data_IF_501707574389
#
_entry.id   IF_501707574389
#
_cell.length_a   1.000
_cell.length_b   1.000
_cell.length_c   1.000
_cell.angle_alpha   90.00
_cell.angle_beta   90.00
_cell.angle_gamma   90.00
#
_symmetry.space_group_name_H-M   'P 1'
#
loop_
_entity.id
_entity.type
_entity.pdbx_description
1 polymer ?
#
# COMPACT_ATOMS: atom_id res chain seq x y z
N UNK A 1 -85.79 -5.35 9.24
CA UNK A 1 -84.14 -5.95 8.54
C UNK A 1 -83.26 -4.68 8.29
N UNK A 2 -82.50 -5.02 9.27
CA UNK A 2 -81.26 -3.84 9.43
C UNK A 2 -80.16 -4.50 8.89
N UNK A 3 -79.47 -3.72 7.57
CA UNK A 3 -78.35 -4.05 6.80
C UNK A 3 -76.94 -3.00 7.47
N UNK A 4 -76.34 -4.62 7.99
CA UNK A 4 -75.19 -3.75 8.48
C UNK A 4 -74.35 -3.68 7.29
N UNK A 5 -73.17 -2.31 7.20
CA UNK A 5 -72.50 -2.53 6.46
C UNK A 5 -71.18 -2.57 6.56
N UNK A 6 -70.52 -3.50 5.78
CA UNK A 6 -69.19 -3.44 6.24
C UNK A 6 -67.94 -2.97 5.26
N UNK A 7 -67.57 -1.91 6.62
CA UNK A 7 -66.11 -1.35 5.93
C UNK A 7 -65.05 -2.09 5.76
N UNK A 8 -64.53 -2.22 4.57
CA UNK A 8 -63.24 -3.03 4.79
C UNK A 8 -61.87 -1.48 4.35
N UNK A 9 -61.24 -1.70 5.73
CA UNK A 9 -60.26 -0.37 5.77
C UNK A 9 -59.09 -1.24 5.01
N UNK A 10 -58.24 -0.93 4.25
CA UNK A 10 -57.77 -1.10 3.24
C UNK A 10 -56.61 -0.27 3.84
N UNK A 11 -55.42 -0.60 4.91
CA UNK A 11 -53.85 -0.60 5.13
C UNK A 11 -52.93 -0.56 4.19
N UNK A 12 -52.74 0.58 3.30
CA UNK A 12 -51.90 0.33 2.56
C UNK A 12 -50.43 0.54 2.93
N UNK A 13 -49.63 -0.31 3.77
CA UNK A 13 -48.37 -0.20 4.49
C UNK A 13 -46.94 0.37 3.26
N UNK A 14 -46.91 1.46 3.23
CA UNK A 14 -45.60 2.24 2.16
C UNK A 14 -44.51 1.59 2.87
N UNK A 15 -44.21 0.75 2.44
CA UNK A 15 -42.51 -0.03 3.04
C UNK A 15 -41.86 1.11 2.02
N UNK A 16 -41.21 2.34 2.75
CA UNK A 16 -40.40 3.10 1.87
C UNK A 16 -39.15 2.24 2.36
N UNK A 17 -38.58 1.51 0.76
CA UNK A 17 -37.07 1.70 1.34
C UNK A 17 -36.33 2.14 1.25
N UNK A 18 -35.80 2.98 2.28
CA UNK A 18 -34.54 3.69 2.78
C UNK A 18 -33.60 2.84 1.81
N UNK A 19 -33.24 3.06 0.64
CA UNK A 19 -31.97 2.99 -0.18
C UNK A 19 -31.29 4.35 0.14
N UNK A 20 -30.68 3.30 1.27
CA UNK A 20 -29.47 4.06 1.87
C UNK A 20 -28.19 4.54 0.45
N UNK A 21 -28.19 5.52 -0.10
CA UNK A 21 -27.36 6.08 -1.43
C UNK A 21 -26.22 5.32 -0.69
N UNK A 22 -25.27 4.58 -0.65
CA UNK A 22 -23.85 4.10 -0.49
C UNK A 22 -23.25 5.22 -1.27
N UNK A 23 -22.98 5.87 -0.30
CA UNK A 23 -21.94 7.54 -0.41
C UNK A 23 -20.88 6.48 -1.85
N UNK A 24 -21.02 6.87 -2.96
CA UNK A 24 -19.98 6.22 -3.60
C UNK A 24 -18.80 6.88 -3.52
N UNK A 25 -18.00 6.57 -2.66
CA UNK A 25 -16.69 6.94 -2.50
C UNK A 25 -15.65 6.60 -3.94
N UNK A 26 -14.62 7.19 -4.28
CA UNK A 26 -14.08 7.13 -5.27
C UNK A 26 -13.13 5.69 -5.47
N UNK A 27 -12.08 6.00 -6.45
CA UNK A 27 -11.12 4.96 -6.55
C UNK A 27 -9.74 5.31 -6.08
N UNK A 28 -8.89 4.88 -5.39
CA UNK A 28 -7.55 5.25 -4.84
C UNK A 28 -6.07 4.34 -6.33
N UNK A 29 -5.73 5.11 -5.88
CA UNK A 29 -4.03 4.56 -7.07
C UNK A 29 -2.80 4.75 -6.06
N UNK A 30 -2.60 3.53 -5.54
CA UNK A 30 -1.73 3.70 -3.78
C UNK A 30 0.08 3.03 -4.96
N UNK A 31 0.46 4.16 -5.32
CA UNK A 31 2.09 3.60 -5.99
C UNK A 31 3.21 3.31 -4.86
N UNK A 32 3.78 2.03 -4.88
CA UNK A 32 4.81 1.50 -4.49
C UNK A 32 6.35 2.36 -4.31
N UNK A 33 5.96 3.50 -5.56
CA UNK A 33 7.61 4.61 -5.63
C UNK A 33 7.85 4.41 -6.84
N UNK A 34 8.89 4.51 -7.14
CA UNK A 34 9.66 4.44 -8.11
C UNK A 34 8.80 4.37 -9.62
N UNK A 35 7.78 5.05 -9.41
CA UNK A 35 7.10 4.84 -10.85
C UNK A 35 7.54 5.20 -12.29
N UNK A 36 7.86 4.28 -12.82
CA UNK A 36 8.55 4.54 -14.18
C UNK A 36 7.37 5.37 -15.02
N UNK A 37 7.70 6.79 -15.93
CA UNK A 37 7.10 6.94 -17.06
C UNK A 37 6.52 6.25 -18.13
N UNK A 38 7.30 5.10 -19.02
CA UNK A 38 6.52 4.51 -19.14
C UNK A 38 5.59 3.80 -18.43
N UNK A 39 5.39 3.15 -17.82
CA UNK A 39 4.66 2.07 -17.06
C UNK A 39 2.88 2.27 -17.41
N UNK A 40 2.66 1.89 -18.58
CA UNK A 40 1.19 1.77 -19.08
C UNK A 40 0.05 1.20 -18.42
N UNK A 41 0.90 0.02 -17.47
CA UNK A 41 -0.27 -0.73 -16.70
C UNK A 41 -1.27 0.44 -15.96
N UNK A 42 0.19 1.65 -14.69
CA UNK A 42 -0.46 2.60 -13.96
C UNK A 42 -1.04 3.08 -14.24
N UNK A 43 -0.44 4.00 -15.63
CA UNK A 43 -1.08 5.64 -15.81
C UNK A 43 -2.62 5.23 -16.80
N UNK A 44 -2.42 4.73 -17.65
CA UNK A 44 -4.17 4.20 -18.22
C UNK A 44 -4.57 4.41 -17.07
N UNK A 45 -4.83 3.21 -16.28
CA UNK A 45 -5.65 2.54 -15.31
C UNK A 45 -6.00 3.92 -14.53
N UNK A 46 -4.57 5.11 -13.69
CA UNK A 46 -4.98 6.07 -13.38
C UNK A 46 -6.07 7.00 -14.04
N UNK A 47 -5.86 7.09 -15.50
CA UNK A 47 -6.27 8.20 -16.20
C UNK A 47 -7.97 7.81 -16.52
N UNK A 48 -8.36 6.86 -16.50
CA UNK A 48 -9.11 6.03 -17.06
C UNK A 48 -10.32 6.18 -15.93
N UNK A 49 -9.74 6.06 -14.66
CA UNK A 49 -10.43 6.11 -13.57
C UNK A 49 -11.00 7.48 -13.67
N UNK A 50 -9.59 8.57 -13.74
CA UNK A 50 -10.37 9.71 -13.70
C UNK A 50 -10.84 10.61 -14.74
N UNK A 51 -12.13 9.69 -15.75
CA UNK A 51 -12.27 9.89 -16.86
C UNK A 51 -11.74 9.61 -18.24
N UNK A 52 -11.14 9.30 -18.55
CA UNK A 52 -10.20 8.76 -19.40
C UNK A 52 -9.48 10.56 -20.28
N UNK A 53 -8.62 10.53 -20.97
CA UNK A 53 -7.47 10.90 -21.29
C UNK A 53 -7.81 12.68 -21.77
N UNK A 54 -8.82 12.85 -22.59
CA UNK A 54 -9.74 14.07 -22.71
C UNK A 54 -10.14 14.60 -21.66
N UNK A 55 -10.80 14.07 -20.47
CA UNK A 55 -11.82 14.57 -19.96
C UNK A 55 -10.98 14.77 -17.99
N UNK A 56 -10.14 13.61 -18.00
CA UNK A 56 -9.54 13.52 -16.98
C UNK A 56 -8.52 15.34 -16.34
N UNK A 57 -8.91 15.61 -15.49
CA UNK A 57 -7.93 16.63 -14.85
C UNK A 57 -7.37 16.56 -13.37
N UNK A 58 -6.35 16.95 -13.64
CA UNK A 58 -5.24 16.31 -12.27
C UNK A 58 -4.88 18.13 -11.56
N UNK A 59 -5.43 17.79 -9.84
CA UNK A 59 -4.69 18.38 -8.97
C UNK A 59 -3.09 17.77 -8.74
N UNK A 60 -1.81 18.25 -9.12
CA UNK A 60 -1.10 17.34 -8.46
C UNK A 60 -0.52 18.20 -6.90
N UNK A 61 -0.15 17.71 -5.84
CA UNK A 61 0.20 18.22 -4.79
C UNK A 61 1.58 17.80 -4.33
N UNK A 62 2.61 18.72 -4.70
CA UNK A 62 3.94 18.15 -4.51
C UNK A 62 4.28 18.50 -2.93
N UNK A 63 3.24 18.57 -1.96
CA UNK A 63 4.02 19.13 -0.37
C UNK A 63 5.04 17.75 0.39
N UNK A 64 5.38 16.40 -0.20
CA UNK A 64 6.16 15.55 0.21
C UNK A 64 7.42 16.01 -0.47
N UNK A 65 7.40 16.58 -1.50
CA UNK A 65 9.05 16.92 -2.65
C UNK A 65 9.99 17.77 -1.68
N UNK A 66 11.02 16.96 -1.61
CA UNK A 66 12.12 18.21 -1.45
C UNK A 66 12.50 19.25 -2.87
N UNK A 67 11.52 19.00 -4.00
CA UNK A 67 12.08 19.43 -5.16
C UNK A 67 10.63 19.98 -5.94
N UNK A 68 9.85 20.47 -5.22
CA UNK A 68 8.54 20.79 -5.52
C UNK A 68 7.74 20.70 -7.14
N UNK A 69 8.73 21.84 -7.45
CA UNK A 69 8.57 22.50 -9.36
C UNK A 69 8.83 20.94 -10.02
N UNK A 70 9.61 20.76 -9.45
CA UNK A 70 10.24 19.79 -10.70
C UNK A 70 9.36 18.37 -10.53
N UNK A 71 9.02 17.83 -9.37
CA UNK A 71 8.12 16.96 -9.22
C UNK A 71 6.91 17.15 -9.87
N UNK A 72 6.40 18.60 -10.00
CA UNK A 72 5.17 18.96 -10.62
C UNK A 72 5.35 18.26 -12.05
N UNK A 73 6.27 19.08 -12.46
CA UNK A 73 7.04 19.12 -14.09
C UNK A 73 7.10 17.65 -14.64
N UNK A 74 7.73 16.69 -13.67
CA UNK A 74 7.97 15.65 -13.96
C UNK A 74 6.43 14.53 -14.06
N UNK A 75 5.71 14.66 -13.54
CA UNK A 75 4.48 14.03 -13.52
C UNK A 75 3.26 14.75 -14.19
N UNK A 76 3.74 15.68 -14.88
CA UNK A 76 2.76 16.90 -15.93
C UNK A 76 3.01 16.10 -17.49
N UNK A 77 4.54 15.98 -17.41
CA UNK A 77 5.26 15.87 -18.95
C UNK A 77 4.44 14.17 -19.00
N UNK A 78 4.87 13.51 -17.76
CA UNK A 78 4.13 11.92 -18.24
C UNK A 78 2.90 11.92 -18.17
N UNK A 79 1.78 12.71 -17.59
CA UNK A 79 0.37 12.79 -17.86
C UNK A 79 -0.04 13.26 -19.70
N UNK A 80 0.55 14.12 -20.15
CA UNK A 80 0.91 14.64 -21.17
C UNK A 80 1.34 13.23 -21.83
N UNK A 81 2.36 12.75 -21.90
CA UNK A 81 2.89 11.69 -22.67
C UNK A 81 1.32 10.61 -22.95
N UNK A 82 0.73 10.65 -22.10
CA UNK A 82 -0.53 9.41 -21.84
C UNK A 82 -1.80 10.32 -22.62
N UNK A 83 -1.43 11.73 -23.34
CA UNK A 83 -2.57 12.26 -23.80
C UNK A 83 -3.58 13.23 -22.66
N UNK A 84 -3.19 13.55 -21.67
CA UNK A 84 -3.90 14.47 -20.49
C UNK A 84 -3.64 15.69 -21.22
N UNK A 85 -4.62 16.66 -21.59
CA UNK A 85 -4.26 18.04 -21.97
C UNK A 85 -3.64 18.88 -20.96
N UNK A 86 -2.91 19.83 -21.42
CA UNK A 86 -1.81 20.29 -20.23
C UNK A 86 -2.80 21.41 -19.46
N UNK A 87 -3.27 21.89 -20.46
CA UNK A 87 -4.55 22.72 -19.41
C UNK A 87 -5.38 21.69 -18.40
N UNK A 88 -5.28 20.43 -17.98
CA UNK A 88 -5.63 20.19 -17.28
C UNK A 88 -4.99 19.60 -16.30
N UNK A 89 -3.88 20.02 -15.97
CA UNK A 89 -2.81 19.83 -15.14
C UNK A 89 -2.23 20.48 -14.45
N UNK A 90 -2.70 20.40 -12.90
CA UNK A 90 -2.64 21.57 -12.29
C UNK A 90 -1.69 21.79 -10.72
N UNK A 91 -0.59 22.15 -11.02
CA UNK A 91 0.42 22.53 -9.93
C UNK A 91 -0.44 22.83 -8.50
N UNK A 92 -0.73 22.52 -7.26
CA UNK A 92 -1.38 22.41 -6.16
C UNK A 92 -0.23 23.29 -5.26
N UNK A 93 0.67 24.80 -5.02
CA UNK A 93 1.42 25.55 -4.42
C UNK A 93 1.25 24.65 -2.93
N UNK A 94 1.72 23.68 -2.24
CA UNK A 94 1.88 23.19 -1.04
C UNK A 94 3.08 22.72 -1.46
N UNK A 95 3.94 23.29 0.05
CA UNK A 95 5.15 22.38 0.50
C UNK A 95 5.87 23.03 1.30
N UNK A 96 6.68 22.79 2.22
CA UNK A 96 7.36 23.00 3.18
C UNK A 96 8.62 23.41 3.65
N UNK A 97 8.99 22.67 2.22
CA UNK A 97 10.71 22.94 1.76
C UNK A 97 10.61 23.71 0.74
N UNK A 98 11.76 24.45 0.65
CA UNK A 98 12.55 25.61 -0.60
C UNK A 98 12.98 24.25 -1.29
N UNK A 99 13.04 24.73 -3.06
CA UNK A 99 14.21 23.93 -3.44
C UNK A 99 15.48 25.30 -4.24
N UNK A 100 16.33 25.11 -3.57
CA UNK A 100 17.72 26.00 -3.93
C UNK A 100 17.56 26.58 -5.15
N UNK A 101 17.45 25.28 -6.10
CA UNK A 101 17.56 25.56 -7.59
C UNK A 101 16.53 25.90 -8.11
N UNK A 102 15.44 26.32 -8.06
CA UNK A 102 13.89 26.96 -8.16
C UNK A 102 14.36 28.32 -7.88
N UNK A 103 15.29 29.47 -9.18
CA UNK A 103 15.17 30.77 -8.63
C UNK A 103 14.01 31.69 -8.17
N UNK A 104 13.23 31.48 -8.85
CA UNK A 104 11.63 31.90 -9.07
C UNK A 104 10.99 32.15 -8.28
N UNK A 105 11.20 31.31 -7.05
CA UNK A 105 10.51 30.82 -6.02
C UNK A 105 10.74 30.47 -5.01
N UNK A 106 10.53 30.69 -3.55
CA UNK A 106 10.73 30.14 -2.35
C UNK A 106 9.16 29.39 -2.21
N UNK A 107 9.62 27.75 -2.56
CA UNK A 107 8.55 27.05 -1.97
C UNK A 107 8.09 26.68 -0.71
N UNK A 108 9.20 26.88 0.41
CA UNK A 108 8.62 27.13 1.63
C UNK A 108 7.85 28.13 2.10
N UNK A 109 7.50 29.03 1.46
CA UNK A 109 6.56 30.32 1.50
C UNK A 109 5.00 29.65 1.05
N UNK A 110 4.85 28.28 0.42
CA UNK A 110 3.47 27.65 0.32
C UNK A 110 3.19 26.91 1.76
N UNK A 111 4.01 26.37 2.46
CA UNK A 111 3.59 26.38 3.53
C UNK A 111 2.11 26.11 4.12
N UNK A 112 1.99 27.82 4.57
CA UNK A 112 0.53 27.98 4.95
C UNK A 112 -0.90 27.77 3.69
N UNK A 113 -0.78 27.55 2.72
CA UNK A 113 -1.33 27.22 1.63
C UNK A 113 -2.57 26.02 1.61
N UNK A 114 -1.99 25.01 2.49
CA UNK A 114 -3.37 24.14 2.83
C UNK A 114 -4.72 25.02 3.33
N UNK A 115 -4.60 26.27 3.68
CA UNK A 115 -5.92 27.18 4.20
C UNK A 115 -6.23 27.96 2.70
N UNK A 116 -5.59 27.80 1.90
CA UNK A 116 -5.80 28.64 0.90
C UNK A 116 -7.40 27.85 0.20
N UNK A 117 -8.48 29.03 0.16
CA UNK A 117 -9.73 28.44 -0.23
C UNK A 117 -9.69 28.70 -1.94
N UNK A 118 -8.88 29.16 -2.63
CA UNK A 118 -8.59 29.74 -4.21
C UNK A 118 -8.42 27.80 -4.84
N UNK A 119 -7.03 27.61 -4.05
CA UNK A 119 -6.73 26.13 -3.89
C UNK A 119 -7.74 25.21 -3.59
N UNK A 120 -8.12 24.71 -2.93
CA UNK A 120 -9.72 24.60 -2.45
C UNK A 120 -10.68 24.21 -3.43
N UNK A 121 -10.93 25.66 -3.93
CA UNK A 121 -11.78 25.52 -5.16
C UNK A 121 -11.11 24.48 -6.52
N UNK A 122 -10.13 24.97 -6.95
CA UNK A 122 -9.81 24.57 -7.90
C UNK A 122 -9.66 22.75 -7.39
N UNK A 123 -8.78 22.11 -6.53
CA UNK A 123 -9.22 20.70 -6.69
C UNK A 123 -10.65 20.16 -6.36
N UNK A 124 -11.57 21.39 -5.83
CA UNK A 124 -12.82 20.42 -6.03
C UNK A 124 -13.49 20.41 -7.68
N UNK A 125 -12.77 21.16 -8.66
CA UNK A 125 -13.03 20.87 -9.71
C UNK A 125 -12.56 19.81 -10.68
N UNK A 126 -11.30 18.93 -10.52
CA UNK A 126 -10.68 18.35 -10.54
C UNK A 126 -11.43 16.74 -10.68
N UNK A 127 -11.10 15.54 -11.69
CA UNK A 127 -11.44 14.83 -11.42
C UNK A 127 -10.57 13.82 -10.79
N UNK A 128 -9.05 14.41 -10.61
CA UNK A 128 -8.37 13.24 -9.81
C UNK A 128 -7.47 14.29 -8.77
N UNK A 129 -6.93 13.62 -7.39
CA UNK A 129 -5.85 14.38 -7.09
C UNK A 129 -4.29 13.34 -7.27
N UNK A 130 -3.00 13.92 -7.52
CA UNK A 130 -2.04 13.03 -6.88
C UNK A 130 -0.85 13.67 -5.92
N UNK A 131 -0.42 12.56 -5.26
CA UNK A 131 0.28 12.76 -4.27
C UNK A 131 1.55 13.21 -4.70
N UNK A 132 2.75 13.71 -5.07
CA UNK A 132 4.26 13.24 -5.31
C UNK A 132 4.65 12.48 -4.05
N UNK A 133 5.43 11.85 -4.32
CA UNK A 133 6.93 11.13 -3.43
C UNK A 133 7.88 12.11 -2.51
N UNK A 134 8.29 12.00 -1.50
CA UNK A 134 9.44 12.64 -0.65
C UNK A 134 9.10 11.86 0.52
N UNK A 135 9.17 13.42 1.46
CA UNK A 135 8.59 12.50 3.21
C UNK A 135 7.16 12.88 3.18
N UNK A 136 6.79 12.07 3.79
CA UNK A 136 4.89 11.52 4.02
C UNK A 136 5.05 12.46 5.32
N UNK A 137 5.94 12.74 6.10
CA UNK A 137 5.72 13.95 7.21
C UNK A 137 5.32 15.24 6.81
N UNK A 138 6.19 15.99 5.90
CA UNK A 138 5.87 17.18 5.35
C UNK A 138 4.48 16.66 4.76
N UNK A 139 3.94 16.35 4.10
CA UNK A 139 2.21 16.38 3.63
C UNK A 139 1.48 16.19 4.98
N UNK A 140 1.75 15.87 5.31
CA UNK A 140 0.94 15.92 6.97
C UNK A 140 0.99 17.31 7.91
N UNK A 141 2.07 17.38 7.38
CA UNK A 141 2.54 19.32 8.28
C UNK A 141 1.87 20.07 7.49
N UNK A 142 1.86 19.80 6.05
CA UNK A 142 1.09 21.12 5.22
C UNK A 142 -0.32 20.95 5.54
N UNK A 143 -0.83 20.20 5.58
CA UNK A 143 -2.54 19.45 5.13
C UNK A 143 -3.10 19.16 6.28
N UNK A 144 -2.51 19.06 7.80
CA UNK A 144 -3.27 18.98 8.83
C UNK A 144 -3.22 20.62 9.88
N UNK A 145 -3.91 20.69 10.97
CA UNK A 145 -3.78 21.67 11.16
C UNK A 145 -3.25 21.07 12.67
N UNK A 146 -2.51 22.04 13.76
CA UNK A 146 -1.77 21.55 14.87
C UNK A 146 -2.79 20.28 15.79
N UNK A 147 -4.28 21.12 16.37
CA UNK A 147 -5.24 20.16 16.47
C UNK A 147 -5.60 18.86 16.03
N UNK A 148 -5.05 18.34 14.79
CA UNK A 148 -4.93 16.92 14.07
C UNK A 148 -6.31 17.74 13.26
N UNK A 149 -6.96 18.48 13.04
CA UNK A 149 -8.44 18.95 12.07
C UNK A 149 -7.71 19.06 10.67
N UNK A 150 -8.40 18.90 9.52
CA UNK A 150 -7.88 19.09 8.16
C UNK A 150 -7.78 20.93 7.54
N UNK A 151 -7.21 20.56 7.05
CA UNK A 151 -7.23 22.06 6.16
C UNK A 151 -8.22 22.08 4.96
N UNK A 152 -8.48 23.35 4.84
CA UNK A 152 -9.86 23.49 3.55
C UNK A 152 -9.54 22.70 2.24
N UNK A 153 -7.94 22.73 2.07
CA UNK A 153 -7.40 22.02 0.87
C UNK A 153 -7.55 20.47 0.98
N UNK A 154 -7.18 19.69 1.88
CA UNK A 154 -7.27 18.73 2.80
C UNK A 154 -9.19 18.40 2.59
N UNK A 155 -9.67 19.24 2.94
CA UNK A 155 -11.18 18.83 3.07
C UNK A 155 -11.66 18.71 1.26
N UNK A 156 -11.09 19.64 0.70
CA UNK A 156 -11.17 20.02 -1.02
C UNK A 156 -10.41 18.55 -1.55
N UNK A 157 -9.52 17.60 -1.25
CA UNK A 157 -9.34 16.33 -1.30
C UNK A 157 -10.48 15.51 -0.97
N UNK A 158 -11.18 15.48 -0.14
CA UNK A 158 -11.61 14.31 0.64
C UNK A 158 -13.12 14.75 -0.65
N UNK A 159 -14.00 15.98 -0.67
CA UNK A 159 -14.30 16.23 -1.21
C UNK A 159 -14.78 15.86 -2.80
N UNK A 160 -13.41 15.60 -3.69
CA UNK A 160 -13.10 14.82 -4.71
C UNK A 160 -13.05 13.30 -4.52
N UNK A 161 -12.72 12.17 -3.47
CA UNK A 161 -12.91 11.41 -3.37
C UNK A 161 -14.48 10.66 -2.98
N UNK A 162 -14.82 11.83 -2.17
CA UNK A 162 -16.29 11.44 -1.66
C UNK A 162 -17.34 11.53 -3.20
N UNK A 163 -17.42 12.11 -4.31
CA UNK A 163 -18.06 12.27 -5.28
C UNK A 163 -17.58 11.35 -6.91
N UNK A 164 -16.61 10.49 -6.14
CA UNK A 164 -16.35 9.10 -7.20
C UNK A 164 -15.13 9.54 -7.65
N UNK A 165 -14.27 10.85 -7.42
CA UNK A 165 -13.23 10.55 -8.21
C UNK A 165 -11.61 10.20 -7.81
N UNK A 166 -10.92 10.09 -8.21
CA UNK A 166 -9.69 9.51 -7.88
C UNK A 166 -8.77 10.32 -6.70
N UNK A 167 -8.44 9.40 -5.94
CA UNK A 167 -6.96 9.94 -5.38
C UNK A 167 -5.62 8.58 -5.38
N UNK A 168 -4.48 8.85 -5.89
CA UNK A 168 -3.58 8.80 -6.36
C UNK A 168 -2.19 9.27 -5.19
N UNK A 169 -1.14 8.74 -5.45
CA UNK A 169 -0.05 9.11 -4.70
C UNK A 169 1.05 7.83 -4.92
N UNK A 170 2.68 8.12 -4.73
CA UNK A 170 3.23 7.40 -5.23
C UNK A 170 4.81 7.50 -4.21
N UNK A 171 5.16 6.47 -3.35
CA UNK A 171 6.04 6.80 -2.27
C UNK A 171 5.31 7.41 -0.69
N UNK A 172 6.08 8.79 -0.53
CA UNK A 172 5.16 9.01 0.70
C UNK A 172 3.94 9.15 0.37
N UNK A 173 3.25 9.77 -1.04
CA UNK A 173 2.07 10.28 -1.44
C UNK A 173 1.13 8.83 -1.43
N UNK A 174 1.97 7.38 -1.14
CA UNK A 174 1.22 6.35 -0.91
C UNK A 174 1.29 5.94 0.61
N UNK A 175 2.24 6.47 1.37
CA UNK A 175 2.31 5.98 2.77
C UNK A 175 1.02 6.55 3.61
N UNK A 176 0.60 8.24 2.81
CA UNK A 176 -0.10 8.61 3.58
C UNK A 176 -1.74 8.57 3.36
N UNK A 177 -1.72 7.39 2.38
CA UNK A 177 -3.14 6.83 2.68
C UNK A 177 -3.98 5.96 3.36
N UNK A 178 -3.57 5.06 4.02
CA UNK A 178 -3.48 4.95 5.63
C UNK A 178 -3.71 5.63 6.83
N UNK A 179 -4.82 5.13 7.61
CA UNK A 179 -4.71 5.67 8.90
C UNK A 179 -3.73 6.02 10.10
N UNK A 180 -3.02 4.91 10.14
CA UNK A 180 -1.97 4.72 10.66
C UNK A 180 -0.52 4.60 9.74
N UNK A 181 0.21 5.48 9.76
CA UNK A 181 0.98 6.03 8.89
C UNK A 181 2.17 5.04 9.12
N UNK A 182 3.02 4.88 8.30
CA UNK A 182 4.48 4.25 8.50
C UNK A 182 5.56 5.78 8.32
N UNK A 183 5.90 6.71 9.58
CA UNK A 183 7.12 7.43 9.19
C UNK A 183 7.75 7.11 8.64
N UNK A 184 8.83 6.34 9.54
CA UNK A 184 10.61 5.90 9.26
C UNK A 184 10.47 4.58 10.43
N UNK A 185 11.42 4.14 9.83
CA UNK A 185 12.14 2.89 10.56
C UNK A 185 12.35 1.79 9.27
N UNK A 186 13.21 0.38 9.93
CA UNK A 186 13.52 -0.36 9.48
C UNK A 186 13.25 -1.96 9.63
N UNK A 187 12.80 -2.82 8.99
CA UNK A 187 12.52 -4.36 9.75
C UNK A 187 13.28 -4.55 10.59
N UNK A 188 14.83 -4.73 10.96
CA UNK A 188 15.16 -5.48 12.31
C UNK A 188 14.97 -4.21 12.55
N UNK A 189 15.26 -2.95 12.99
CA UNK A 189 14.94 -2.16 14.24
C UNK A 189 13.35 -2.26 14.51
N UNK A 190 12.41 -2.27 13.78
CA UNK A 190 11.26 -2.57 14.63
C UNK A 190 10.99 -3.68 15.09
N UNK A 191 11.40 -5.05 14.78
CA UNK A 191 11.66 -5.75 15.34
C UNK A 191 12.45 -6.04 16.63
N UNK A 192 13.60 -5.34 16.76
CA UNK A 192 14.87 -5.01 18.14
C UNK A 192 13.54 -4.17 19.08
N UNK A 193 13.91 -3.12 18.24
CA UNK A 193 13.86 -1.75 19.23
C UNK A 193 12.39 -1.48 19.52
N UNK A 194 10.94 -2.17 18.78
CA UNK A 194 9.89 -1.60 18.93
C UNK A 194 9.57 -0.33 18.10
N UNK A 195 8.32 0.03 18.17
CA UNK A 195 7.95 1.58 18.31
C UNK A 195 8.33 2.71 19.12
N UNK A 196 8.71 3.97 18.65
CA UNK A 196 8.79 5.06 18.79
C UNK A 196 7.88 5.80 18.95
N UNK A 197 7.17 6.83 19.87
CA UNK A 197 6.17 7.72 19.78
C UNK A 197 6.23 9.45 19.27
N UNK A 198 8.02 9.66 19.26
CA UNK A 198 8.28 11.29 19.26
C UNK A 198 8.85 11.19 17.54
N UNK A 199 8.81 12.68 17.19
CA UNK A 199 9.46 12.48 15.58
C UNK A 199 10.37 13.57 16.12
N UNK A 200 10.63 13.53 17.50
CA UNK A 200 11.92 14.58 17.64
C UNK A 200 13.59 14.67 16.33
N UNK A 201 14.27 15.57 17.00
CA UNK A 201 15.45 15.22 16.06
C UNK A 201 16.23 13.93 16.64
N UNK A 202 16.34 13.75 17.65
CA UNK A 202 16.97 12.68 17.78
C UNK A 202 16.40 11.24 17.62
N UNK A 203 15.37 11.13 16.79
CA UNK A 203 15.08 9.83 16.12
C UNK A 203 15.09 9.80 14.86
N UNK A 204 15.90 10.82 14.28
CA UNK A 204 15.95 10.55 12.59
C UNK A 204 17.23 9.66 12.18
N UNK A 205 17.89 9.55 13.25
CA UNK A 205 18.38 8.14 13.11
C UNK A 205 18.21 6.55 13.32
N UNK A 206 17.58 6.82 14.26
CA UNK A 206 17.33 5.83 14.59
C UNK A 206 16.46 4.29 13.68
N UNK A 207 16.60 3.44 13.87
CA UNK A 207 15.89 2.34 12.96
C UNK A 207 15.18 1.56 13.41
N UNK A 208 14.38 2.10 14.97
CA UNK A 208 13.23 1.98 15.04
C UNK A 208 12.08 2.28 14.40
N UNK A 209 10.59 1.39 14.53
CA UNK A 209 9.49 2.14 13.79
C UNK A 209 8.76 3.21 14.40
N UNK A 210 8.78 3.84 13.48
CA UNK A 210 7.89 5.25 13.86
C UNK A 210 6.67 5.69 13.40
N UNK A 211 5.56 5.26 13.80
CA UNK A 211 3.71 5.90 13.70
C UNK A 211 3.40 6.33 14.13
N UNK A 212 2.78 7.37 12.84
CA UNK A 212 2.16 8.40 12.76
C UNK A 212 0.79 8.33 12.49
N UNK A 213 -0.18 9.36 12.24
CA UNK A 213 -1.38 9.38 12.18
C UNK A 213 -1.03 9.71 10.46
N UNK A 214 -1.96 9.17 9.20
CA UNK A 214 -2.13 9.61 7.55
C UNK A 214 -3.52 9.94 7.43
N UNK A 215 -3.79 10.11 6.12
CA UNK A 215 -4.85 10.78 6.31
C UNK A 215 -6.17 9.87 6.09
N UNK A 216 -5.88 8.59 5.37
CA UNK A 216 -6.88 7.92 5.87
C UNK A 216 -7.66 7.29 4.74
N UNK A 217 -7.40 7.70 3.49
CA UNK A 217 -8.39 7.53 2.46
C UNK A 217 -8.82 5.87 2.45
N UNK A 218 -7.39 4.85 2.60
CA UNK A 218 -7.60 3.49 2.69
C UNK A 218 -8.26 3.00 3.80
N UNK A 219 -9.05 2.62 3.57
CA UNK A 219 -10.17 1.98 5.30
C UNK A 219 -9.80 0.52 5.66
N UNK A 220 -8.67 -0.14 4.74
CA UNK A 220 -8.30 -1.41 4.74
C UNK A 220 -7.55 -2.00 5.65
N UNK A 221 -6.50 -1.22 6.05
CA UNK A 221 -5.43 -1.63 6.57
C UNK A 221 -4.41 -0.10 6.71
N UNK A 222 -2.68 -1.14 7.01
CA UNK A 222 -1.87 -0.18 6.46
C UNK A 222 -1.19 -0.33 5.45
N UNK A 223 -0.92 0.72 4.47
CA UNK A 223 0.07 0.98 3.41
C UNK A 223 1.73 0.90 4.10
N UNK A 224 2.55 -0.18 3.29
CA UNK A 224 3.71 0.28 3.15
C UNK A 224 4.08 0.35 1.85
N UNK A 225 4.98 1.19 1.27
CA UNK A 225 5.64 1.40 -0.26
C UNK A 225 7.44 1.42 -0.45
N UNK A 226 7.47 1.13 -1.13
CA UNK A 226 9.25 0.54 -1.69
C UNK A 226 9.67 -0.81 -0.68
N UNK A 227 7.98 -1.60 -0.92
CA UNK A 227 8.32 -3.15 0.38
C UNK A 227 9.16 -3.73 0.12
N UNK A 228 9.02 -4.59 -1.12
CA UNK A 228 10.36 -5.23 -1.26
C UNK A 228 11.67 -5.39 -1.25
N UNK A 229 11.82 -3.81 -2.34
CA UNK A 229 13.27 -3.67 -2.71
C UNK A 229 13.56 -2.96 -1.51
N UNK A 230 13.10 -2.73 -0.26
CA UNK A 230 14.00 -1.78 0.92
C UNK A 230 13.41 -2.73 1.97
N UNK A 231 13.02 -4.44 1.85
CA UNK A 231 12.80 -5.60 2.52
C UNK A 231 12.27 -5.03 4.18
N UNK A 232 10.79 -4.30 3.76
CA UNK A 232 9.93 -3.68 4.64
C UNK A 232 9.27 -4.61 5.48
N UNK A 233 8.87 -5.85 5.42
CA UNK A 233 8.21 -7.11 5.93
C UNK A 233 8.23 -6.86 7.33
N UNK A 234 9.16 -6.40 8.22
CA UNK A 234 9.52 -6.71 9.53
C UNK A 234 8.40 -5.72 9.89
N UNK A 235 9.12 -4.13 9.65
CA UNK A 235 8.31 -3.21 10.08
C UNK A 235 7.12 -3.07 9.69
N UNK A 236 6.50 -3.39 8.53
CA UNK A 236 4.88 -3.50 8.32
C UNK A 236 4.37 -4.39 9.55
N UNK A 237 4.92 -5.33 9.75
CA UNK A 237 4.14 -6.41 10.45
C UNK A 237 4.53 -5.98 11.21
N UNK A 238 5.26 -5.58 12.31
CA UNK A 238 5.59 -4.76 13.91
C UNK A 238 4.40 -4.00 13.64
N UNK A 239 4.32 -3.02 12.47
CA UNK A 239 2.96 -1.89 12.68
C UNK A 239 1.60 -2.64 12.94
N UNK A 240 1.37 -3.77 11.84
CA UNK A 240 0.23 -4.49 12.28
C UNK A 240 -0.11 -4.54 13.47
N UNK A 241 0.59 -5.25 13.86
CA UNK A 241 0.91 -6.09 15.16
C UNK A 241 0.17 -5.29 16.63
N UNK A 242 0.91 -3.97 16.17
CA UNK A 242 0.57 -2.82 17.20
C UNK A 242 -0.88 -2.37 17.04
N UNK A 243 -1.43 -2.22 15.90
CA UNK A 243 -2.39 -1.75 15.29
C UNK A 243 -3.93 -2.53 15.31
N UNK A 244 -3.59 -4.24 15.80
CA UNK A 244 -4.46 -5.43 15.25
C UNK A 244 -5.52 -4.99 16.08
N UNK A 245 -5.58 -3.91 16.97
CA UNK A 245 -7.37 -3.74 17.33
C UNK A 245 -8.19 -2.33 16.73
N UNK A 246 -7.58 -2.39 15.44
CA UNK A 246 -8.25 -1.51 14.23
C UNK A 246 -8.06 -2.44 13.05
N UNK A 247 -7.10 -2.84 13.00
CA UNK A 247 -6.40 -3.62 11.53
C UNK A 247 -5.86 -5.09 11.65
N UNK A 248 -6.79 -6.26 10.31
CA UNK A 248 -6.12 -7.42 10.69
C UNK A 248 -5.25 -7.48 9.81
N UNK A 249 -5.40 -6.11 8.31
CA UNK A 249 -4.96 -6.64 6.86
C UNK A 249 -3.24 -5.42 6.88
N UNK A 250 -2.32 -6.13 6.21
CA UNK A 250 -1.65 -4.66 5.67
C UNK A 250 -0.83 -5.09 4.35
N UNK A 251 -0.81 -3.83 3.68
CA UNK A 251 -0.59 -3.95 2.49
C UNK A 251 1.17 -3.56 1.99
N UNK A 252 2.05 -4.42 1.65
CA UNK A 252 3.59 -3.81 0.99
C UNK A 252 3.03 -3.99 -0.46
N UNK A 253 3.21 -2.63 -0.98
CA UNK A 253 3.33 -2.39 -2.46
C UNK A 253 4.73 -1.97 -2.72
N UNK A 254 5.40 -2.87 -4.17
CA UNK A 254 6.52 -2.58 -4.40
C UNK A 254 6.72 -1.59 -5.62
N UNK A 255 7.73 -0.78 -5.59
CA UNK A 255 8.60 -0.44 -6.53
C UNK A 255 7.69 -0.16 -7.89
N UNK A 256 7.43 0.57 -8.87
CA UNK A 256 6.93 0.68 -10.02
C UNK A 256 5.65 -0.41 -10.05
N UNK A 257 4.75 -0.44 -9.18
CA UNK A 257 3.50 -1.33 -9.19
C UNK A 257 2.28 -0.29 -8.27
N UNK A 258 1.29 -0.41 -8.55
CA UNK A 258 0.28 0.14 -8.03
C UNK A 258 -1.29 -1.02 -7.31
N UNK A 259 -1.20 -0.96 -6.00
CA UNK A 259 -2.27 -1.46 -4.73
C UNK A 259 -3.82 -0.10 -5.60
N UNK A 260 -4.51 -0.52 -6.78
CA UNK A 260 -5.77 -0.16 -7.62
C UNK A 260 -6.99 -0.49 -6.32
N UNK A 261 -7.43 0.30 -5.40
CA UNK A 261 -8.38 0.22 -5.06
C UNK A 261 -10.22 0.85 -5.14
N UNK A 262 -11.18 -0.14 -5.46
CA UNK A 262 -11.98 0.84 -5.98
C UNK A 262 -13.05 0.50 -4.58
N UNK A 263 -13.68 1.79 -3.61
CA UNK A 263 -14.45 1.71 -2.63
C UNK A 263 -16.04 1.45 -2.58
N UNK A 264 -16.50 1.47 -4.09
CA UNK A 264 -18.11 0.74 -4.21
C UNK A 264 -17.79 -0.76 -4.19
N UNK A 265 -16.62 -1.31 -4.38
CA UNK A 265 -16.82 -3.24 -4.91
C UNK A 265 -15.46 -3.68 -3.50
N UNK A 266 -15.02 -2.61 -3.25
CA UNK A 266 -13.94 -3.41 -1.50
C UNK A 266 -12.78 -3.86 -2.73
N UNK A 267 -12.59 -3.50 -3.77
CA UNK A 267 -11.68 -4.54 -4.32
C UNK A 267 -10.59 -4.11 -4.40
N UNK A 268 -9.36 -4.66 -4.40
CA UNK A 268 -8.02 -3.89 -4.77
C UNK A 268 -7.99 -4.79 -6.13
N UNK A 269 -6.88 -4.05 -7.17
CA UNK A 269 -6.52 -4.49 -8.22
C UNK A 269 -5.16 -4.40 -8.35
N UNK A 270 -4.03 -5.38 -8.86
CA UNK A 270 -2.52 -5.04 -8.78
C UNK A 270 -2.34 -4.26 -10.52
N UNK A 271 -1.85 -3.17 -10.35
CA UNK A 271 -0.83 -2.80 -11.97
C UNK A 271 0.36 -2.45 -11.69
N UNK A 272 1.10 -2.90 -12.43
CA UNK A 272 2.42 -2.84 -12.82
C UNK A 272 3.38 -3.58 -13.04
N UNK A 273 5.32 -3.20 -12.37
CA UNK A 273 6.40 -4.15 -12.94
C UNK A 273 6.39 -5.20 -11.56
N UNK A 274 5.67 -5.36 -11.03
CA UNK A 274 6.15 -6.02 -9.64
C UNK A 274 5.00 -6.53 -8.82
N UNK A 275 4.85 -6.60 -7.47
CA UNK A 275 3.68 -6.88 -7.16
C UNK A 275 3.13 -6.50 -5.45
N UNK A 276 2.16 -7.11 -4.73
CA UNK A 276 1.65 -6.13 -3.90
C UNK A 276 1.36 -7.84 -2.82
N UNK A 277 2.30 -7.63 -1.68
CA UNK A 277 2.63 -8.16 -0.93
C UNK A 277 0.75 -7.90 0.57
N UNK A 278 0.24 -8.89 0.57
CA UNK A 278 -0.87 -8.83 2.12
C UNK A 278 -0.45 -9.64 2.84
N UNK A 279 -0.28 -9.19 4.01
CA UNK A 279 0.07 -9.47 5.43
C UNK A 279 -1.77 -9.45 6.68
N UNK A 280 -1.88 -10.77 6.86
CA UNK A 280 -2.91 -10.96 7.77
C UNK A 280 -2.88 -11.01 8.90
N UNK A 281 -3.05 -10.54 9.87
CA UNK A 281 -2.95 -10.85 11.25
C UNK A 281 -3.68 -11.39 12.32
N UNK A 282 -4.98 -11.27 11.25
CA UNK A 282 -6.73 -12.37 12.40
C UNK A 282 -5.95 -13.34 13.46
N UNK A 283 -5.07 -14.17 13.10
CA UNK A 283 -5.40 -15.40 13.51
C UNK A 283 -3.97 -15.74 14.15
N UNK A 284 -3.26 -14.34 14.29
CA UNK A 284 -1.77 -14.58 15.00
C UNK A 284 -1.75 -14.18 16.32
N UNK A 285 -0.59 -14.67 16.50
CA UNK A 285 -0.43 -15.23 18.45
C UNK A 285 1.26 -14.16 18.49
N UNK A 286 1.17 -13.36 19.67
CA UNK A 286 2.72 -12.59 19.98
C UNK A 286 2.71 -13.01 21.48
N UNK A 287 4.03 -12.99 21.19
CA UNK A 287 4.57 -13.69 22.93
C UNK A 287 5.85 -13.00 22.79
N UNK A 288 6.76 -12.70 24.07
CA UNK A 288 7.93 -12.00 24.33
C UNK A 288 9.00 -13.01 24.95
N UNK A 289 9.98 -13.22 24.15
CA UNK A 289 11.06 -14.03 24.40
C UNK A 289 12.48 -13.13 24.91
N UNK A 290 13.01 -12.95 25.80
CA UNK A 290 14.03 -11.62 26.44
C UNK A 290 13.56 -10.39 25.84
N UNK A 291 12.47 -9.87 25.41
CA UNK A 291 11.98 -8.99 25.38
C UNK A 291 11.73 -8.57 23.88
N UNK A 292 12.45 -9.68 23.23
CA UNK A 292 12.13 -9.62 21.47
C UNK A 292 10.70 -10.15 20.85
N UNK A 293 9.96 -10.01 20.27
CA UNK A 293 8.75 -10.69 19.78
C UNK A 293 8.97 -12.05 19.06
N UNK A 294 7.77 -12.83 19.63
CA UNK A 294 8.38 -13.85 18.67
C UNK A 294 6.35 -13.88 18.25
N UNK A 295 6.26 -13.87 16.80
CA UNK A 295 5.11 -14.04 15.96
C UNK A 295 4.98 -15.18 15.31
N UNK A 296 3.09 -15.76 15.31
CA UNK A 296 3.03 -16.93 15.12
C UNK A 296 1.54 -16.71 14.02
N UNK A 297 1.60 -17.51 12.91
CA UNK A 297 0.34 -17.42 12.60
C UNK A 297 0.06 -16.54 11.82
N UNK A 298 1.02 -15.73 10.93
CA UNK A 298 0.67 -14.58 10.23
C UNK A 298 0.11 -15.39 8.95
N UNK A 299 -0.71 -15.22 8.15
CA UNK A 299 -0.46 -15.21 6.82
C UNK A 299 -0.72 -14.25 5.87
N UNK A 300 0.52 -15.12 4.55
CA UNK A 300 0.99 -13.94 3.50
C UNK A 300 0.29 -14.70 2.27
N UNK A 301 -0.01 -13.41 1.80
CA UNK A 301 -0.66 -13.31 0.39
C UNK A 301 0.51 -12.55 -0.73
N UNK A 302 0.51 -12.76 -2.15
CA UNK A 302 1.47 -11.94 -2.48
C UNK A 302 0.31 -12.08 -4.27
N UNK A 303 0.35 -11.01 -4.63
CA UNK A 303 -0.51 -10.66 -6.14
C UNK A 303 0.79 -9.86 -6.99
N UNK A 304 0.21 -9.79 -8.32
CA UNK A 304 1.11 -9.16 -9.34
C UNK A 304 0.49 -8.86 -10.10
N UNK A 305 0.70 -8.26 -11.79
CA UNK A 305 0.00 -7.45 -12.59
C UNK A 305 -1.31 -8.02 -12.67
N UNK A 306 -2.71 -7.35 -12.96
CA UNK A 306 -3.97 -7.89 -13.41
C UNK A 306 -4.59 -8.48 -12.16
N UNK A 307 -4.03 -9.01 -11.09
CA UNK A 307 -4.53 -9.64 -9.98
C UNK A 307 -5.71 -9.44 -9.08
N UNK A 308 -6.57 -9.48 -8.92
CA UNK A 308 -7.42 -9.05 -7.75
C UNK A 308 -8.02 -9.37 -6.25
N UNK A 309 -8.05 -8.80 -5.43
CA UNK A 309 -8.54 -9.51 -4.14
C UNK A 309 -10.04 -8.72 -3.69
N UNK A 310 -10.64 -9.71 -3.23
CA UNK A 310 -11.48 -9.01 -2.58
C UNK A 310 -11.43 -9.19 -1.26
N UNK A 311 -11.62 -7.41 -0.80
CA UNK A 311 -11.58 -7.43 0.77
C UNK A 311 -13.39 -7.69 1.59
N UNK A 312 -14.31 -8.44 0.99
CA UNK A 312 -15.20 -9.15 1.91
C UNK A 312 -14.86 -10.46 1.87
N UNK A 313 -14.33 -11.06 0.62
CA UNK A 313 -14.04 -12.42 1.19
C UNK A 313 -12.41 -13.01 1.54
N UNK A 314 -11.87 -12.17 1.31
CA UNK A 314 -10.15 -12.31 1.63
C UNK A 314 -9.62 -13.33 0.27
N UNK A 315 -10.17 -13.39 -0.70
CA UNK A 315 -10.02 -13.98 -1.79
C UNK A 315 -9.38 -13.35 -3.26
N UNK A 316 -8.06 -14.15 -2.96
CA UNK A 316 -7.62 -13.64 -4.27
C UNK A 316 -7.72 -14.55 -5.79
N UNK A 317 -7.84 -13.21 -6.41
CA UNK A 317 -8.58 -13.78 -8.11
C UNK A 317 -7.22 -13.63 -8.64
N UNK A 318 -6.56 -14.53 -9.49
CA UNK A 318 -5.54 -14.68 -10.39
C UNK A 318 -5.83 -14.00 -11.51
N UNK A 319 -4.88 -13.18 -12.49
CA UNK A 319 -5.94 -12.68 -13.56
C UNK A 319 -5.49 -14.09 -14.88
N UNK A 320 -6.80 -13.74 -15.52
CA UNK A 320 -6.99 -14.67 -16.68
C UNK A 320 -5.68 -15.35 -17.25
N UNK A 321 -5.48 -16.58 -17.51
CA UNK A 321 -4.33 -17.73 -17.93
C UNK A 321 -4.05 -18.08 -17.18
N UNK A 322 -3.24 -17.43 -15.79
CA UNK A 322 -2.36 -18.01 -14.70
C UNK A 322 -3.39 -19.58 -14.45
N UNK A 323 -2.40 -21.08 -14.09
CA UNK A 323 -2.52 -21.99 -14.17
C UNK A 323 -2.44 -22.12 -12.65
N UNK A 324 -2.95 -23.17 -11.57
CA UNK A 324 -2.70 -24.15 -10.53
C UNK A 324 -0.94 -24.42 -10.43
N UNK A 325 -0.17 -23.98 -9.74
CA UNK A 325 1.25 -24.89 -9.34
C UNK A 325 0.88 -26.16 -8.48
N UNK A 326 0.19 -25.84 -8.00
CA UNK A 326 -0.45 -27.35 -7.42
C UNK A 326 -0.63 -28.32 -8.50
N UNK A 327 0.21 -29.21 -7.81
CA UNK A 327 0.71 -30.84 -9.31
C UNK A 327 0.91 -30.33 -10.32
N UNK A 328 1.75 -29.23 -10.76
CA UNK A 328 2.46 -28.82 -11.65
C UNK A 328 3.73 -28.07 -11.22
N UNK A 329 3.80 -27.83 -10.32
CA UNK A 329 5.24 -27.10 -9.77
C UNK A 329 6.37 -28.11 -10.76
N UNK A 330 6.95 -26.65 -10.72
CA UNK A 330 8.35 -26.54 -11.88
C UNK A 330 9.82 -27.19 -10.81
N UNK A 331 9.52 -26.61 -9.70
CA UNK A 331 10.85 -26.99 -8.84
C UNK A 331 10.95 -28.38 -8.20
N UNK A 332 12.00 -28.52 -7.82
CA UNK A 332 11.95 -29.77 -7.05
C UNK A 332 13.22 -29.68 -5.95
N UNK A 333 13.32 -28.47 -5.88
CA UNK A 333 14.65 -28.38 -4.52
C UNK A 333 14.17 -28.48 -3.02
N UNK A 334 14.92 -29.29 -2.36
CA UNK A 334 14.40 -29.85 -1.08
C UNK A 334 15.13 -28.82 -0.23
N UNK A 335 16.55 -28.02 -0.77
CA UNK A 335 17.35 -26.97 0.09
C UNK A 335 17.46 -25.84 -0.80
N UNK A 336 16.39 -24.76 -0.94
CA UNK A 336 16.66 -24.19 -1.70
C UNK A 336 17.50 -22.86 -0.90
N UNK A 337 18.12 -22.62 -2.06
CA UNK A 337 19.44 -21.03 -1.47
C UNK A 337 18.39 -20.34 -1.36
N UNK A 338 18.94 -19.64 -0.02
CA UNK A 338 18.36 -18.68 0.55
C UNK A 338 18.58 -16.88 0.35
N UNK A 339 19.48 -17.11 0.55
CA UNK A 339 20.31 -15.39 0.93
C UNK A 339 21.90 -15.59 0.88
N UNK A 340 22.39 -14.10 0.69
CA UNK A 340 23.38 -13.78 0.87
C UNK A 340 24.22 -13.39 -0.55
N UNK A 341 25.19 -13.01 -0.93
CA UNK A 341 26.32 -12.16 -2.41
C UNK A 341 26.47 -13.38 -3.50
N UNK A 342 26.20 -14.92 -2.45
CA UNK A 342 26.80 -16.26 -3.15
C UNK A 342 25.19 -16.63 -3.72
N UNK A 343 24.27 -15.91 -3.64
CA UNK A 343 23.11 -16.34 -4.10
C UNK A 343 22.23 -15.51 -5.30
N UNK A 344 22.15 -15.96 -6.74
CA UNK A 344 21.68 -15.34 -7.54
C UNK A 344 20.11 -14.94 -7.60
N UNK A 345 19.50 -16.03 -7.23
CA UNK A 345 18.08 -15.79 -6.75
C UNK A 345 17.72 -16.81 -5.01
N UNK A 346 16.57 -15.80 -4.89
CA UNK A 346 16.16 -16.31 -3.50
C UNK A 346 16.44 -15.65 -2.47
N UNK A 347 16.37 -14.58 -2.32
CA UNK A 347 16.59 -13.53 -1.14
C UNK A 347 15.65 -12.80 -1.10
N UNK A 348 14.30 -12.24 -1.64
CA UNK A 348 13.72 -11.43 -1.83
C UNK A 348 12.80 -11.90 -1.48
N UNK A 349 11.04 -11.87 -1.05
CA UNK A 349 10.24 -12.01 -0.33
C UNK A 349 9.50 -12.72 -1.59
N UNK A 350 9.27 -12.16 -2.75
CA UNK A 350 8.85 -12.61 -3.47
C UNK A 350 9.22 -14.22 -3.91
N UNK A 351 10.51 -14.19 -4.43
CA UNK A 351 10.95 -15.75 -4.30
C UNK A 351 11.11 -16.78 -3.36
N UNK A 352 10.90 -16.20 -2.13
CA UNK A 352 10.87 -17.51 -1.29
C UNK A 352 9.03 -17.86 -0.99
N UNK A 353 8.48 -16.98 -1.60
CA UNK A 353 7.26 -17.92 -1.48
C UNK A 353 6.74 -18.03 -2.71
N UNK A 354 7.41 -17.72 -3.91
CA UNK A 354 7.16 -18.04 -4.74
C UNK A 354 7.72 -18.90 -5.40
N UNK A 355 9.13 -19.28 -5.89
CA UNK A 355 10.02 -19.73 -6.62
C UNK A 355 10.27 -21.17 -5.87
N UNK A 356 10.36 -20.80 -4.31
CA UNK A 356 11.06 -21.46 -3.68
C UNK A 356 10.03 -22.41 -2.82
N UNK A 357 9.17 -21.60 -2.79
CA UNK A 357 7.74 -22.49 -2.29
C UNK A 357 6.79 -23.20 -3.01
N UNK A 358 6.34 -22.23 -3.19
CA UNK A 358 4.85 -21.88 -3.87
C UNK A 358 4.92 -23.05 -5.12
N UNK A 359 5.56 -22.72 -5.89
CA UNK A 359 6.23 -23.21 -7.39
C UNK A 359 7.03 -24.48 -7.29
N UNK A 360 7.34 -25.08 -5.93
CA UNK A 360 8.43 -26.20 -5.57
C UNK A 360 7.85 -27.03 -4.80
N UNK A 361 8.13 -28.66 -5.94
CA UNK A 361 7.54 -30.16 -4.99
C UNK A 361 8.28 -30.23 -4.09
N UNK A 362 9.71 -29.68 -3.66
CA UNK A 362 11.14 -30.28 -3.01
C UNK A 362 10.71 -29.75 -1.55
N UNK A 363 9.35 -28.57 -1.52
CA UNK A 363 10.26 -28.00 0.29
C UNK A 363 8.39 -27.38 0.12
N UNK A 364 7.63 -27.74 1.72
CA UNK A 364 6.49 -27.34 2.52
C UNK A 364 6.99 -26.30 3.32
N UNK A 365 8.42 -25.91 3.04
CA UNK A 365 8.52 -25.28 4.81
C UNK A 365 10.31 -24.60 4.19
N UNK A 366 10.32 -23.31 4.13
CA UNK A 366 11.56 -22.67 4.26
C UNK A 366 11.63 -21.70 5.39
N UNK A 367 12.54 -21.53 6.20
CA UNK A 367 13.24 -20.54 6.94
C UNK A 367 14.72 -19.72 6.46
N UNK A 368 14.01 -18.17 6.44
CA UNK A 368 15.39 -17.07 6.27
C UNK A 368 15.52 -16.72 7.26
N UNK A 369 17.65 -16.62 7.75
CA UNK A 369 17.61 -16.22 9.30
C UNK A 369 17.89 -14.55 8.78
N UNK A 370 17.70 -13.66 9.38
CA UNK A 370 17.90 -11.88 9.64
C UNK A 370 18.80 -12.01 10.58
N UNK A 371 20.22 -11.59 10.69
CA UNK A 371 20.64 -10.34 11.91
C UNK A 371 21.45 -9.43 11.54
N UNK A 372 21.46 -8.29 12.37
CA UNK A 372 22.23 -7.25 12.24
C UNK A 372 23.46 -7.30 13.56
N UNK A 373 23.70 -8.07 14.08
CA UNK A 373 24.45 -8.07 14.85
C UNK A 373 24.86 -9.88 15.13
N UNK A 374 26.09 -10.18 16.09
CA UNK A 374 26.43 -11.97 16.58
C UNK A 374 25.57 -12.29 17.53
N UNK A 375 24.55 -11.90 18.28
CA UNK A 375 23.59 -12.24 19.14
C UNK A 375 22.25 -12.07 18.77
N UNK A 376 21.99 -11.75 18.11
CA UNK A 376 20.11 -11.56 18.16
C UNK A 376 19.93 -11.16 16.14
N UNK A 377 19.08 -12.35 16.12
CA UNK A 377 18.52 -12.54 15.13
C UNK A 377 16.81 -12.63 14.96
N UNK A 378 16.59 -12.87 13.92
CA UNK A 378 14.95 -13.66 13.58
C UNK A 378 15.37 -14.49 12.36
N UNK A 379 14.22 -15.68 12.53
CA UNK A 379 14.41 -16.65 11.80
C UNK A 379 12.81 -16.66 11.33
N UNK A 380 12.58 -15.82 9.96
CA UNK A 380 11.82 -16.08 9.06
C UNK A 380 11.23 -17.25 9.00
N UNK A 381 10.34 -18.18 9.04
CA UNK A 381 9.64 -19.12 8.44
C UNK A 381 8.48 -19.64 7.86
N UNK A 382 8.63 -19.62 6.62
CA UNK A 382 7.38 -20.07 5.84
C UNK A 382 7.01 -21.06 5.10
N UNK A 383 5.70 -21.58 5.33
CA UNK A 383 5.24 -23.02 5.31
C UNK A 383 3.57 -23.03 4.20
N UNK A 384 4.07 -23.80 3.72
CA UNK A 384 2.74 -24.10 2.52
C UNK A 384 1.73 -24.93 3.78
N UNK A 385 0.55 -24.18 3.55
CA UNK A 385 -1.05 -25.33 4.23
C UNK A 385 -1.49 -25.97 3.13
N UNK A 386 -2.49 -26.91 3.77
CA UNK A 386 -3.72 -27.45 3.18
C UNK A 386 -4.12 -26.08 1.90
N UNK A 387 -4.70 -25.26 2.52
CA UNK A 387 -5.54 -23.72 2.10
C UNK A 387 -4.88 -23.35 0.82
N UNK A 388 -3.45 -23.13 1.19
CA UNK A 388 -2.13 -22.51 0.53
C UNK A 388 -2.81 -22.45 -1.31
N UNK A 389 -2.28 -21.56 -1.71
CA UNK A 389 -2.82 -21.89 -3.41
C UNK A 389 -1.44 -20.73 -4.21
N UNK A 390 -1.74 -21.05 -5.14
CA UNK A 390 -0.33 -20.86 -5.69
C UNK A 390 -0.95 -20.85 -7.43
N UNK A 391 -0.63 -19.89 -8.18
CA UNK A 391 -0.97 -19.71 -9.85
C UNK A 391 0.46 -19.12 -10.26
N UNK A 392 0.51 -19.59 -11.79
CA UNK A 392 1.67 -18.86 -12.60
C UNK A 392 1.70 -18.71 -14.07
N UNK A 393 1.85 -17.92 -14.12
CA UNK A 393 1.74 -17.29 -15.83
C UNK A 393 3.24 -17.29 -16.29
N UNK A 394 3.74 -18.24 -17.51
CA UNK A 394 5.26 -17.74 -17.92
C UNK A 394 5.11 -16.74 -19.19
N UNK A 395 5.75 -16.06 -18.50
CA UNK A 395 6.16 -14.83 -19.11
C UNK A 395 7.42 -14.86 -20.46
N UNK A 396 6.87 -14.38 -21.35
CA UNK A 396 8.17 -14.49 -22.40
C UNK A 396 8.92 -13.42 -22.40
N UNK A 397 8.73 -12.71 -21.11
CA UNK A 397 9.28 -11.22 -21.34
C UNK A 397 10.42 -10.96 -20.14
N UNK A 398 10.85 -12.34 -19.32
CA UNK A 398 11.82 -12.40 -18.29
C UNK A 398 11.90 -13.05 -17.09
N UNK A 399 10.44 -12.61 -16.52
CA UNK A 399 10.21 -13.40 -15.42
C UNK A 399 9.19 -14.29 -15.13
N UNK A 400 8.36 -15.56 -14.44
CA UNK A 400 7.06 -15.53 -14.68
C UNK A 400 6.77 -15.09 -13.50
N UNK A 401 5.23 -14.73 -14.06
CA UNK A 401 4.14 -14.14 -13.17
C UNK A 401 3.43 -15.09 -11.92
N UNK A 402 3.54 -14.41 -10.74
CA UNK A 402 2.74 -15.37 -9.74
C UNK A 402 1.83 -14.69 -9.11
N UNK A 403 0.53 -15.59 -8.51
CA UNK A 403 -0.18 -14.91 -7.52
C UNK A 403 -0.08 -16.14 -6.55
N UNK A 404 0.03 -16.25 -4.90
CA UNK A 404 0.42 -16.36 -3.94
C UNK A 404 -1.26 -16.18 -3.10
N UNK A 405 -1.50 -17.35 -2.19
CA UNK A 405 -2.25 -16.94 -1.04
C UNK A 405 -2.35 -17.65 0.03
N UNK A 406 -2.02 -17.45 1.06
CA UNK A 406 -2.11 -17.87 2.63
C UNK A 406 -1.05 -19.19 2.73
N UNK A 407 0.11 -18.34 2.72
CA UNK A 407 1.25 -19.14 3.15
C UNK A 407 1.22 -18.45 4.43
N UNK A 408 2.04 -19.62 5.54
CA UNK A 408 1.79 -19.42 6.95
C UNK A 408 3.57 -18.82 6.97
N UNK A 409 3.40 -17.49 8.19
CA UNK A 409 4.64 -17.13 8.23
C UNK A 409 5.12 -16.93 10.03
N UNK A 410 5.89 -17.54 10.31
CA UNK A 410 6.42 -17.50 11.58
C UNK A 410 7.85 -16.99 12.02
N UNK A 411 7.48 -15.71 12.86
CA UNK A 411 8.91 -15.21 13.27
C UNK A 411 9.35 -15.58 14.63
N UNK A 412 10.36 -15.76 14.54
CA UNK A 412 11.00 -16.16 15.80
C UNK A 412 12.64 -15.73 16.27
N UNK A 413 12.73 -14.65 17.37
CA UNK A 413 13.78 -14.53 17.84
C UNK A 413 15.01 -15.41 17.72
N UNK A 414 16.05 -15.49 17.81
CA UNK A 414 17.36 -16.01 17.60
C UNK A 414 18.37 -15.31 18.33
N UNK A 415 19.30 -16.77 18.48
CA UNK A 415 20.86 -16.49 18.81
C UNK A 415 21.72 -16.84 17.41
N UNK A 416 22.80 -16.12 17.05
CA UNK A 416 23.06 -16.49 16.14
C UNK A 416 25.01 -16.64 16.96
N UNK A 417 25.46 -17.73 16.44
CA UNK A 417 26.63 -18.16 16.62
C UNK A 417 27.21 -18.93 15.49
N UNK A 418 28.54 -17.89 15.43
CA UNK A 418 29.35 -18.05 13.88
C UNK A 418 30.51 -18.95 14.59
N UNK A 419 30.98 -20.08 14.10
CA UNK A 419 32.38 -20.82 14.61
C UNK A 419 32.83 -21.16 13.05
N UNK A 420 34.06 -20.58 13.05
CA UNK A 420 34.99 -21.00 12.25
C UNK A 420 35.15 -22.62 11.93
N UNK A 421 35.20 -23.20 10.84
CA UNK A 421 35.81 -24.16 10.64
C UNK A 421 37.37 -24.52 10.77
N UNK A 422 37.70 -25.05 11.30
CA UNK A 422 39.62 -25.25 11.48
C UNK A 422 39.78 -26.85 10.41
#
# INVERSE_FOLDING_TARGET
>A
MKRTGFVLFLLIVLFSCLVTAQESRGSLVIVGGALSPDNKDVYNRLIELAGGPEKATFAVIPSASGVPVQSWVSISKTLQAYRVKSGNIHLINISVMDDDSTREADESEWAGNGNDKRLARMIRSCSAVWFTGGDQMRTMLALTRPDGSRTPVLDAVWDVYNKGGVIGGSSAGAAIMSEIMIGNGNSMGALQQGIISSNGPENEETDALLLSRGIGFFPEGIVDQHFNQRARIGRLIVALINSKEKFNLAFGVDENTALIYTASDRKIQVAGAAGLTIINAAESRVTYLQGLPEIKNLAVSYLENGDSYLMKTGELIPVAGKKATRGNEYYKREHPVQAGILSANGSTLRDIITINLIDNKGADRISNLNFSDAENGFLLTFTKKPSSQGFYFENSREEDEYSVSDIRLDISPVKVTVTEIK
#
